data_IF_222941388876
#
_entry.id   IF_222941388876
#
_cell.length_a   1.000
_cell.length_b   1.000
_cell.length_c   1.000
_cell.angle_alpha   90.00
_cell.angle_beta   90.00
_cell.angle_gamma   90.00
#
_symmetry.space_group_name_H-M   'P 1'
#
loop_
_entity.id
_entity.type
_entity.pdbx_description
1 polymer ?
#
# COMPACT_ATOMS: atom_id res chain seq x y z
N UNK A 1 -14.89 -92.01 54.05
CA UNK A 1 -16.05 -91.28 53.70
C UNK A 1 -15.55 -89.48 53.64
N UNK A 2 -15.58 -89.27 55.11
CA UNK A 2 -15.01 -87.90 55.58
C UNK A 2 -13.55 -87.09 54.73
N UNK A 3 -12.73 -88.01 54.62
CA UNK A 3 -10.87 -87.50 53.67
C UNK A 3 -11.46 -87.75 52.51
N UNK A 4 -12.46 -88.16 51.73
CA UNK A 4 -12.61 -87.76 50.56
C UNK A 4 -13.34 -86.65 50.30
N UNK A 5 -14.10 -86.70 50.95
CA UNK A 5 -15.53 -84.99 51.18
C UNK A 5 -14.36 -83.87 51.23
N UNK A 6 -13.37 -83.91 52.54
CA UNK A 6 -12.51 -83.02 52.54
C UNK A 6 -11.48 -82.30 51.67
N UNK A 7 -10.95 -83.59 51.05
CA UNK A 7 -10.27 -83.48 49.74
C UNK A 7 -11.33 -82.83 48.77
N UNK A 8 -12.83 -83.21 48.15
CA UNK A 8 -13.67 -82.87 47.23
C UNK A 8 -13.74 -81.05 47.69
N UNK A 9 -13.74 -80.36 48.97
CA UNK A 9 -13.79 -79.23 49.23
C UNK A 9 -12.61 -78.66 49.01
N UNK A 10 -11.55 -79.33 49.45
CA UNK A 10 -10.31 -78.60 49.01
C UNK A 10 -9.84 -78.23 47.84
N UNK A 11 -10.49 -78.97 46.81
CA UNK A 11 -9.91 -78.69 45.37
C UNK A 11 -11.60 -77.77 44.88
N UNK A 12 -12.90 -77.50 45.51
CA UNK A 12 -13.34 -77.02 44.97
C UNK A 12 -12.86 -75.60 45.36
N UNK A 13 -11.96 -75.30 46.69
CA UNK A 13 -11.86 -74.33 47.37
C UNK A 13 -10.44 -73.73 46.50
N UNK A 14 -9.28 -74.38 45.85
CA UNK A 14 -8.34 -74.05 45.40
C UNK A 14 -8.83 -73.35 44.28
N UNK A 15 -9.84 -74.17 43.13
CA UNK A 15 -10.56 -73.31 42.17
C UNK A 15 -11.33 -72.25 42.18
N UNK A 16 -11.91 -72.07 43.24
CA UNK A 16 -12.74 -70.93 43.88
C UNK A 16 -11.37 -69.42 43.93
N UNK A 17 -10.35 -69.83 44.30
CA UNK A 17 -9.44 -69.13 44.72
C UNK A 17 -8.87 -68.69 43.41
N UNK A 18 -8.49 -69.42 42.39
CA UNK A 18 -8.19 -69.13 40.69
C UNK A 18 -9.08 -68.28 40.39
N UNK A 19 -10.38 -68.46 40.12
CA UNK A 19 -11.52 -67.77 40.27
C UNK A 19 -11.19 -66.24 40.66
N UNK A 20 -10.99 -65.87 41.77
CA UNK A 20 -10.94 -64.69 42.79
C UNK A 20 -9.81 -64.05 42.08
N UNK A 21 -8.42 -64.82 42.09
CA UNK A 21 -6.96 -64.16 41.38
C UNK A 21 -7.55 -63.50 40.12
N UNK A 22 -8.13 -64.44 38.83
CA UNK A 22 -8.66 -63.86 37.90
C UNK A 22 -9.08 -62.39 37.63
N UNK A 23 -10.31 -62.40 38.36
CA UNK A 23 -11.33 -61.34 38.69
C UNK A 23 -10.40 -60.19 39.00
N UNK A 24 -9.41 -60.39 39.78
CA UNK A 24 -8.68 -59.28 40.70
C UNK A 24 -7.85 -58.97 39.64
N UNK A 25 -7.16 -59.71 38.49
CA UNK A 25 -5.86 -59.35 37.46
C UNK A 25 -6.94 -58.17 36.38
N UNK A 26 -8.38 -59.03 36.50
CA UNK A 26 -9.78 -58.12 35.32
C UNK A 26 -9.64 -57.04 35.90
N UNK A 27 -10.30 -56.63 37.52
CA UNK A 27 -10.10 -55.46 38.31
C UNK A 27 -9.47 -54.39 37.73
N UNK A 28 -8.11 -54.90 38.04
CA UNK A 28 -6.92 -53.70 38.09
C UNK A 28 -6.75 -53.73 36.56
N UNK A 29 -6.58 -54.39 35.82
CA UNK A 29 -6.44 -53.35 34.12
C UNK A 29 -7.62 -52.72 33.85
N UNK A 30 -8.91 -53.08 34.48
CA UNK A 30 -9.95 -52.23 34.09
C UNK A 30 -9.95 -51.19 35.03
N UNK A 31 -9.77 -51.21 35.89
CA UNK A 31 -9.29 -49.52 36.52
C UNK A 31 -8.21 -48.84 35.94
N UNK A 32 -7.12 -49.50 35.48
CA UNK A 32 -5.47 -48.71 35.00
C UNK A 32 -6.44 -48.02 33.50
N UNK A 33 -7.43 -49.13 32.76
CA UNK A 33 -7.53 -48.17 31.42
C UNK A 33 -9.14 -47.26 31.93
N UNK A 34 -9.73 -47.45 32.92
CA UNK A 34 -10.19 -46.13 32.94
C UNK A 34 -9.51 -44.81 33.72
N UNK A 35 -8.70 -45.20 34.37
CA UNK A 35 -7.62 -43.71 34.95
C UNK A 35 -7.14 -43.63 33.67
N UNK A 36 -6.36 -44.11 32.53
CA UNK A 36 -6.37 -43.64 30.95
C UNK A 36 -7.14 -42.86 30.36
N UNK A 37 -8.29 -43.48 29.89
CA UNK A 37 -9.52 -42.90 29.84
C UNK A 37 -9.38 -41.62 30.31
N UNK A 38 -9.58 -41.42 31.30
CA UNK A 38 -9.66 -39.92 32.26
C UNK A 38 -8.96 -38.91 31.92
N UNK A 39 -7.54 -39.22 31.73
CA UNK A 39 -6.18 -38.66 31.26
C UNK A 39 -7.06 -37.94 29.89
N UNK A 40 -7.05 -39.09 28.69
CA UNK A 40 -7.56 -38.77 27.39
C UNK A 40 -8.45 -38.05 27.53
N UNK A 41 -9.31 -37.92 28.11
CA UNK A 41 -10.92 -37.24 28.18
C UNK A 41 -10.42 -35.60 28.78
N UNK A 42 -9.38 -35.75 29.52
CA UNK A 42 -9.07 -34.63 30.27
C UNK A 42 -8.21 -33.52 29.09
N UNK A 43 -7.05 -34.41 28.58
CA UNK A 43 -6.35 -33.67 27.21
C UNK A 43 -7.54 -33.29 25.72
N UNK A 44 -8.53 -33.85 25.69
CA UNK A 44 -9.22 -33.75 24.91
C UNK A 44 -10.01 -32.57 25.30
N UNK A 45 -10.96 -32.12 26.38
CA UNK A 45 -11.28 -31.23 27.30
C UNK A 45 -10.54 -29.75 26.68
N UNK A 46 -9.21 -29.98 26.87
CA UNK A 46 -8.26 -28.23 27.10
C UNK A 46 -7.92 -28.27 25.53
N UNK A 47 -8.12 -28.98 24.46
CA UNK A 47 -7.92 -29.08 23.16
C UNK A 47 -9.49 -28.28 22.27
N UNK A 48 -10.75 -28.70 22.92
CA UNK A 48 -11.73 -28.41 22.42
C UNK A 48 -11.66 -27.00 23.40
N UNK A 49 -11.34 -26.99 24.72
CA UNK A 49 -11.30 -25.61 25.11
C UNK A 49 -10.74 -24.36 24.05
N UNK A 50 -9.30 -24.79 24.03
CA UNK A 50 -7.86 -23.95 23.43
C UNK A 50 -8.77 -23.74 21.97
N UNK A 51 -9.87 -24.96 21.09
CA UNK A 51 -10.21 -24.63 19.87
C UNK A 51 -11.34 -23.48 20.38
N UNK A 52 -12.18 -23.41 20.98
CA UNK A 52 -12.90 -22.59 21.32
C UNK A 52 -12.59 -21.01 21.48
N UNK A 53 -11.42 -21.14 22.26
CA UNK A 53 -10.79 -19.79 22.13
C UNK A 53 -10.20 -19.24 21.16
N UNK A 54 -9.89 -20.27 19.92
CA UNK A 54 -8.99 -19.90 18.90
C UNK A 54 -10.73 -19.13 17.78
N UNK A 55 -11.86 -19.74 17.84
CA UNK A 55 -12.82 -19.65 17.42
C UNK A 55 -13.50 -18.35 17.91
N UNK A 56 -13.69 -17.69 18.99
CA UNK A 56 -13.75 -16.68 19.47
C UNK A 56 -13.08 -15.59 19.00
N UNK A 57 -11.85 -15.76 19.12
CA UNK A 57 -10.55 -14.65 18.88
C UNK A 57 -10.67 -14.64 17.07
N UNK A 58 -10.85 -15.80 16.17
CA UNK A 58 -11.46 -15.28 14.91
C UNK A 58 -12.27 -14.59 14.56
N UNK A 59 -13.41 -14.39 15.07
CA UNK A 59 -14.56 -14.10 15.39
C UNK A 59 -14.74 -12.55 15.76
N UNK A 60 -13.83 -12.38 16.56
CA UNK A 60 -13.72 -11.00 16.97
C UNK A 60 -12.87 -10.04 16.22
N UNK A 61 -11.95 -11.13 15.42
CA UNK A 61 -10.73 -10.01 14.44
C UNK A 61 -12.08 -10.15 13.18
N UNK A 62 -12.51 -10.74 12.96
CA UNK A 62 -13.44 -10.86 11.84
C UNK A 62 -14.36 -9.22 11.78
N UNK A 63 -15.37 -9.65 12.88
CA UNK A 63 -16.09 -8.10 13.39
C UNK A 63 -15.18 -6.53 13.31
N UNK A 64 -13.61 -6.40 14.10
CA UNK A 64 -12.67 -5.47 13.66
C UNK A 64 -12.54 -5.22 12.35
N UNK A 65 -12.42 -6.17 11.77
CA UNK A 65 -11.93 -6.06 10.07
C UNK A 65 -12.95 -5.33 9.46
N UNK A 66 -14.30 -6.02 9.58
CA UNK A 66 -15.71 -5.00 9.42
C UNK A 66 -15.41 -3.70 9.39
N UNK A 67 -15.71 -3.67 11.10
CA UNK A 67 -15.49 -2.35 11.47
C UNK A 67 -14.37 -1.30 10.56
N UNK A 68 -12.96 -1.54 10.81
CA UNK A 68 -12.40 -0.82 9.96
C UNK A 68 -12.37 -0.60 8.33
N UNK A 69 -13.04 -1.12 7.94
CA UNK A 69 -13.84 -1.55 6.50
C UNK A 69 -14.80 -0.72 6.15
N UNK A 70 -15.75 -0.76 7.28
CA UNK A 70 -17.06 0.33 7.20
C UNK A 70 -16.42 1.73 7.66
N UNK A 71 -15.11 2.16 8.65
CA UNK A 71 -15.18 3.10 8.83
C UNK A 71 -14.14 3.90 7.27
N UNK A 72 -13.47 3.12 6.84
CA UNK A 72 -12.97 3.28 5.33
C UNK A 72 -13.92 3.99 4.15
N UNK A 73 -14.74 3.11 4.31
CA UNK A 73 -16.38 3.21 3.81
C UNK A 73 -16.94 4.32 3.39
N UNK A 74 -17.02 4.65 4.89
CA UNK A 74 -17.29 5.93 5.64
C UNK A 74 -16.92 7.34 4.94
N UNK A 75 -15.36 7.49 5.46
CA UNK A 75 -14.35 7.97 4.76
C UNK A 75 -14.27 8.73 3.28
N UNK A 76 -14.49 7.59 2.75
CA UNK A 76 -14.37 7.55 1.23
C UNK A 76 -15.78 8.16 0.98
N UNK A 77 -16.95 7.98 1.37
CA UNK A 77 -17.81 8.75 0.51
C UNK A 77 -17.45 9.99 1.05
N UNK A 78 -17.39 10.38 2.22
CA UNK A 78 -17.04 11.95 2.43
C UNK A 78 -16.37 12.31 1.93
N UNK A 79 -15.37 11.62 1.51
CA UNK A 79 -14.25 12.92 0.22
C UNK A 79 -14.72 12.78 -0.62
N UNK A 80 -15.42 11.69 -1.57
CA UNK A 80 -16.01 11.45 -2.56
C UNK A 80 -16.91 12.69 -2.76
N UNK A 81 -18.05 13.14 -1.79
CA UNK A 81 -19.14 14.13 -1.85
C UNK A 81 -18.17 15.64 -1.62
N UNK A 82 -17.19 16.02 -1.06
CA UNK A 82 -16.62 16.90 -0.79
C UNK A 82 -15.91 17.09 -2.68
N UNK A 83 -15.53 16.61 -3.02
CA UNK A 83 -14.60 16.02 -4.54
C UNK A 83 -15.97 16.77 -5.39
N UNK A 84 -17.13 16.06 -5.34
CA UNK A 84 -17.93 16.56 -5.99
C UNK A 84 -18.67 17.52 -6.07
N UNK A 85 -18.80 17.98 -4.74
CA UNK A 85 -19.25 19.41 -4.31
C UNK A 85 -17.64 20.45 -4.79
N UNK A 86 -16.51 20.71 -5.05
CA UNK A 86 -15.67 20.94 -4.86
C UNK A 86 -15.43 21.58 -7.19
N UNK A 87 -15.94 20.25 -7.57
CA UNK A 87 -16.32 20.45 -9.19
C UNK A 87 -17.25 21.21 -9.46
N UNK A 88 -18.70 20.79 -8.94
CA UNK A 88 -19.85 21.69 -9.29
C UNK A 88 -19.79 23.21 -9.33
N UNK A 89 -18.63 23.28 -8.41
CA UNK A 89 -17.88 24.82 -7.60
C UNK A 89 -17.32 25.17 -8.69
N UNK A 90 -16.49 24.27 -8.78
CA UNK A 90 -15.67 24.57 -10.15
C UNK A 90 -15.98 25.01 -11.75
N UNK A 91 -16.74 24.00 -12.06
CA UNK A 91 -18.06 23.95 -13.24
C UNK A 91 -19.10 25.76 -13.57
N UNK A 92 -18.99 25.92 -12.32
CA UNK A 92 -20.04 27.00 -12.13
C UNK A 92 -19.12 28.16 -12.08
N UNK A 93 -17.62 28.26 -11.62
CA UNK A 93 -17.13 29.18 -11.83
C UNK A 93 -16.17 29.66 -13.30
N UNK A 94 -16.08 28.10 -14.04
CA UNK A 94 -15.83 28.21 -15.09
C UNK A 94 -16.87 28.55 -15.90
N UNK A 95 -18.35 28.30 -15.85
CA UNK A 95 -19.85 28.74 -16.70
C UNK A 95 -19.52 30.39 -16.79
N UNK A 96 -19.17 31.05 -15.50
CA UNK A 96 -19.30 32.57 -15.24
C UNK A 96 -17.82 33.48 -16.29
N UNK A 97 -16.25 32.47 -15.89
CA UNK A 97 -15.72 32.93 -16.92
C UNK A 97 -15.60 33.04 -18.11
N UNK A 98 -16.27 32.01 -18.77
CA UNK A 98 -16.91 31.70 -20.25
C UNK A 98 -18.06 32.53 -20.33
N UNK A 99 -18.95 32.69 -19.91
CA UNK A 99 -19.68 34.06 -20.10
C UNK A 99 -19.54 35.28 -20.23
N UNK A 100 -18.48 35.71 -19.06
CA UNK A 100 -17.38 37.02 -19.12
C UNK A 100 -16.29 37.39 -20.39
N UNK A 101 -15.91 36.14 -20.81
CA UNK A 101 -15.06 35.84 -22.21
C UNK A 101 -16.03 36.44 -23.73
N UNK A 102 -16.96 35.86 -23.26
CA UNK A 102 -18.22 35.55 -24.38
C UNK A 102 -18.49 37.01 -24.52
N UNK A 103 -19.07 37.55 -23.33
CA UNK A 103 -19.55 39.35 -23.35
C UNK A 103 -18.48 39.97 -23.65
N UNK A 104 -16.94 40.05 -23.66
CA UNK A 104 -16.16 41.32 -24.02
C UNK A 104 -15.24 40.71 -25.61
N UNK A 105 -16.04 39.61 -25.98
CA UNK A 105 -15.45 39.41 -27.85
C UNK A 105 -16.63 39.96 -28.35
N UNK A 106 -17.70 40.70 -27.98
CA UNK A 106 -18.84 41.07 -28.38
C UNK A 106 -18.65 42.85 -28.88
N UNK A 107 -18.11 42.97 -27.03
CA UNK A 107 -17.81 44.49 -27.10
C UNK A 107 -17.04 45.00 -27.95
N UNK A 108 -15.83 43.96 -28.33
CA UNK A 108 -14.64 44.54 -29.01
C UNK A 108 -15.10 44.17 -30.99
N UNK A 109 -16.40 44.22 -31.20
CA UNK A 109 -16.70 43.90 -32.50
C UNK A 109 -17.34 45.63 -32.42
N UNK A 110 -18.15 46.57 -31.74
CA UNK A 110 -18.79 47.07 -32.18
C UNK A 110 -17.84 49.22 -31.86
N UNK A 111 -16.76 48.73 -31.75
CA UNK A 111 -15.95 50.18 -32.27
C UNK A 111 -15.46 50.62 -33.48
N UNK A 112 -15.36 51.30 -34.15
CA UNK A 112 -15.11 51.96 -35.28
C UNK A 112 -13.55 52.06 -34.89
N UNK A 113 -12.75 51.33 -36.05
CA UNK A 113 -11.51 51.66 -35.80
C UNK A 113 -10.71 53.16 -36.14
N UNK A 114 -9.74 53.40 -35.31
CA UNK A 114 -9.20 54.37 -35.11
C UNK A 114 -7.53 53.67 -34.40
N UNK A 115 -6.82 53.39 -34.77
CA UNK A 115 -5.38 53.16 -34.24
C UNK A 115 -5.04 52.41 -33.62
N UNK A 116 -3.99 51.44 -34.01
CA UNK A 116 -2.54 50.94 -33.20
C UNK A 116 -3.29 49.25 -32.78
N UNK A 117 -1.99 48.60 -33.38
CA UNK A 117 -1.57 47.66 -33.33
C UNK A 117 -2.29 46.07 -33.20
N UNK A 118 -2.20 44.89 -33.76
CA UNK A 118 -2.49 43.32 -33.82
C UNK A 118 -2.50 42.47 -32.45
N UNK A 119 -3.33 41.91 -32.21
CA UNK A 119 -4.07 40.76 -32.08
C UNK A 119 -3.08 40.41 -30.45
N UNK A 120 -4.14 39.83 -29.32
CA UNK A 120 -3.90 38.69 -28.53
C UNK A 120 -5.03 37.92 -28.66
N UNK A 121 -4.94 36.86 -28.99
CA UNK A 121 -5.98 35.88 -29.25
C UNK A 121 -5.41 34.82 -28.03
N UNK A 122 -6.18 34.69 -27.29
CA UNK A 122 -6.03 33.30 -26.03
C UNK A 122 -6.71 31.88 -26.59
N UNK A 123 -5.60 31.11 -26.79
CA UNK A 123 -5.78 29.80 -27.28
C UNK A 123 -5.07 29.04 -26.16
N UNK A 124 -5.59 28.04 -25.91
CA UNK A 124 -5.03 26.98 -24.88
C UNK A 124 -3.53 26.68 -24.66
N UNK A 125 -2.71 26.25 -23.98
CA UNK A 125 -1.68 26.17 -24.12
C UNK A 125 -1.41 25.14 -24.58
N UNK A 126 0.03 24.79 -25.53
CA UNK A 126 0.74 23.72 -25.79
C UNK A 126 1.28 23.02 -24.78
N UNK A 127 0.75 21.55 -24.78
CA UNK A 127 2.16 20.92 -24.01
C UNK A 127 3.37 20.61 -24.34
N UNK A 128 4.02 21.93 -25.39
CA UNK A 128 5.15 21.63 -25.82
C UNK A 128 6.15 23.33 -25.21
N UNK A 129 6.57 23.19 -24.48
CA UNK A 129 7.21 24.61 -24.09
C UNK A 129 8.23 25.02 -24.85
N UNK A 130 8.88 24.13 -25.46
CA UNK A 130 9.86 24.42 -26.37
C UNK A 130 10.02 25.98 -27.63
N UNK A 131 8.67 25.84 -28.21
CA UNK A 131 8.34 26.97 -28.95
C UNK A 131 7.75 28.07 -29.06
N UNK A 132 6.89 27.77 -27.83
CA UNK A 132 6.28 28.94 -26.84
C UNK A 132 6.52 30.40 -26.69
N UNK A 133 8.32 30.15 -26.06
CA UNK A 133 8.97 31.08 -26.02
C UNK A 133 9.28 32.26 -26.97
N UNK A 134 9.84 31.29 -27.99
CA UNK A 134 9.88 31.90 -29.40
C UNK A 134 9.21 32.71 -30.28
N UNK A 135 7.86 32.71 -29.65
CA UNK A 135 6.54 33.19 -30.41
C UNK A 135 5.95 34.84 -29.40
N UNK A 136 6.29 35.00 -28.20
CA UNK A 136 6.15 35.85 -27.35
C UNK A 136 7.10 36.59 -26.81
N UNK A 137 7.98 37.36 -27.62
CA UNK A 137 9.29 37.95 -26.93
C UNK A 137 8.71 39.25 -26.08
N UNK A 138 7.69 39.80 -25.92
CA UNK A 138 7.28 40.77 -24.87
C UNK A 138 6.84 40.58 -23.35
N UNK A 139 6.33 39.19 -23.35
CA UNK A 139 5.87 38.81 -22.26
C UNK A 139 6.63 38.23 -20.87
N UNK A 140 7.83 37.46 -21.47
CA UNK A 140 8.78 36.76 -20.75
C UNK A 140 10.26 37.44 -20.85
N UNK A 141 10.28 38.76 -20.96
CA UNK A 141 11.93 39.48 -20.82
C UNK A 141 12.78 39.00 -19.56
N UNK A 142 12.33 38.49 -18.86
CA UNK A 142 12.90 38.02 -17.74
C UNK A 142 12.75 36.64 -17.49
N UNK A 143 14.47 36.25 -17.37
CA UNK A 143 14.54 34.44 -17.58
C UNK A 143 13.98 34.15 -16.17
N UNK A 144 13.60 34.52 -14.84
CA UNK A 144 13.62 34.19 -13.87
C UNK A 144 11.99 33.97 -13.86
N UNK A 145 11.01 34.65 -14.93
CA UNK A 145 9.34 34.09 -15.41
C UNK A 145 9.18 32.86 -16.41
N UNK A 146 10.40 32.46 -16.88
CA UNK A 146 10.50 31.91 -17.06
C UNK A 146 10.84 30.44 -17.08
N UNK A 147 11.78 30.50 -15.79
CA UNK A 147 12.03 29.41 -14.88
C UNK A 147 11.06 29.63 -13.77
N UNK A 148 10.58 30.24 -13.56
CA UNK A 148 9.31 29.92 -12.42
C UNK A 148 7.87 29.02 -13.61
N UNK A 149 7.60 29.35 -14.22
CA UNK A 149 6.77 28.88 -15.51
C UNK A 149 7.42 27.36 -15.58
N UNK A 150 8.31 27.46 -15.95
CA UNK A 150 8.79 25.55 -16.13
C UNK A 150 8.82 24.46 -14.80
N UNK A 151 9.16 25.42 -13.65
CA UNK A 151 8.82 24.63 -12.40
C UNK A 151 7.40 24.62 -12.45
N UNK A 152 6.25 25.49 -12.51
CA UNK A 152 4.79 25.28 -12.34
C UNK A 152 4.67 24.44 -13.01
N UNK A 153 4.98 23.78 -14.26
CA UNK A 153 4.99 22.09 -14.68
C UNK A 153 5.72 21.15 -14.38
N UNK A 154 6.64 21.38 -13.03
CA UNK A 154 6.69 20.01 -12.81
C UNK A 154 6.03 19.51 -11.89
N UNK A 155 5.89 17.94 -12.18
CA UNK A 155 4.89 17.09 -11.09
C UNK A 155 5.25 17.15 -9.63
N UNK A 156 4.44 17.04 -8.67
CA UNK A 156 4.23 17.26 -7.06
C UNK A 156 5.67 16.99 -6.76
N UNK A 157 6.52 15.57 -6.86
CA UNK A 157 7.84 15.44 -6.42
C UNK A 157 8.86 16.15 -6.86
N UNK A 158 9.37 16.50 -8.16
CA UNK A 158 9.91 17.19 -8.69
C UNK A 158 10.44 19.05 -8.10
N UNK A 159 8.62 19.56 -8.08
CA UNK A 159 8.64 20.63 -7.19
C UNK A 159 9.00 20.67 -6.34
N UNK A 160 8.96 19.72 -5.26
CA UNK A 160 9.52 19.99 -3.38
C UNK A 160 11.30 20.87 -4.27
N UNK A 161 11.62 19.33 -4.73
CA UNK A 161 13.08 19.23 -4.84
C UNK A 161 13.62 20.58 -5.56
N UNK A 162 12.79 21.15 -6.83
CA UNK A 162 13.54 22.29 -7.86
C UNK A 162 13.12 23.43 -6.70
N UNK A 163 12.27 23.63 -5.92
CA UNK A 163 12.03 24.71 -4.65
C UNK A 163 12.93 24.59 -3.48
N UNK A 164 13.50 23.40 -3.10
CA UNK A 164 14.87 23.42 -2.07
C UNK A 164 16.16 23.86 -2.88
N UNK A 165 16.44 23.43 -3.67
CA UNK A 165 17.49 24.23 -4.41
C UNK A 165 17.56 25.59 -4.82
N UNK A 166 16.35 25.74 -5.05
CA UNK A 166 16.53 27.52 -5.44
C UNK A 166 16.72 28.21 -4.48
N UNK A 167 16.07 27.46 -2.85
CA UNK A 167 16.74 28.53 -1.92
C UNK A 167 17.97 28.76 -1.44
N UNK A 168 19.05 27.52 -2.22
CA UNK A 168 20.26 27.34 -1.51
C UNK A 168 21.18 28.03 -2.58
N UNK A 169 20.94 28.03 -4.22
CA UNK A 169 21.29 28.70 -5.54
C UNK A 169 20.66 28.69 -6.34
N UNK A 170 20.68 30.35 -6.75
CA UNK A 170 19.90 31.11 -7.78
C UNK A 170 20.42 30.99 -9.23
N UNK A 171 19.69 29.79 -10.17
CA UNK A 171 20.42 30.23 -11.42
C UNK A 171 20.13 31.34 -12.32
N UNK A 172 20.66 32.31 -12.44
CA UNK A 172 20.97 33.71 -13.28
C UNK A 172 20.38 33.64 -14.18
N UNK A 173 20.27 32.82 -15.38
CA UNK A 173 20.21 32.66 -16.51
C UNK A 173 19.55 31.29 -17.26
N UNK A 174 18.15 31.20 -18.00
CA UNK A 174 17.55 30.23 -18.31
C UNK A 174 18.41 28.66 -18.91
N UNK A 175 19.39 29.24 -19.92
CA UNK A 175 20.74 28.43 -20.15
C UNK A 175 21.15 27.77 -18.74
N UNK A 176 21.21 28.14 -18.00
CA UNK A 176 22.02 27.60 -16.95
C UNK A 176 21.22 26.67 -15.94
N UNK A 177 19.52 27.03 -15.98
CA UNK A 177 18.69 26.18 -15.66
C UNK A 177 18.86 25.04 -16.36
N UNK A 178 18.37 24.80 -17.57
CA UNK A 178 18.57 23.39 -17.97
C UNK A 178 19.74 22.94 -18.13
N UNK A 179 21.17 23.10 -18.31
CA UNK A 179 22.28 22.30 -18.01
C UNK A 179 22.36 21.28 -16.87
N UNK A 180 21.41 22.03 -15.29
CA UNK A 180 21.44 21.42 -14.17
C UNK A 180 19.67 20.35 -14.45
N UNK A 181 18.99 20.13 -15.45
CA UNK A 181 17.64 19.87 -15.61
C UNK A 181 18.10 18.24 -16.33
N UNK A 182 19.29 18.33 -17.42
CA UNK A 182 19.53 17.43 -17.95
C UNK A 182 20.39 15.90 -17.49
N UNK A 183 21.35 17.18 -16.00
CA UNK A 183 22.26 16.29 -15.29
C UNK A 183 21.59 15.46 -13.74
N UNK A 184 20.37 15.79 -14.07
CA UNK A 184 19.99 15.49 -12.57
C UNK A 184 18.24 14.53 -12.80
N UNK A 185 17.79 14.31 -13.86
CA UNK A 185 16.49 13.43 -13.67
C UNK A 185 17.77 11.93 -13.85
N UNK A 186 18.32 11.91 -14.26
CA UNK A 186 18.47 10.40 -14.63
C UNK A 186 19.86 9.86 -13.70
N UNK A 187 20.64 11.04 -13.30
CA UNK A 187 21.84 10.42 -12.17
C UNK A 187 21.12 10.38 -10.67
N UNK A 188 19.87 11.15 -10.78
CA UNK A 188 19.40 10.90 -9.36
C UNK A 188 18.57 9.82 -9.03
N UNK A 189 17.91 9.85 -10.25
CA UNK A 189 16.86 8.31 -9.97
C UNK A 189 17.71 7.17 -10.12
N UNK A 190 18.85 6.67 -10.80
CA UNK A 190 19.41 6.19 -11.01
C UNK A 190 20.64 5.74 -9.19
N UNK A 191 20.74 6.55 -8.76
CA UNK A 191 21.58 6.67 -7.60
C UNK A 191 20.35 6.78 -6.15
N UNK A 192 18.92 6.83 -6.29
CA UNK A 192 18.03 6.36 -5.57
C UNK A 192 17.73 4.87 -5.46
N UNK A 193 17.73 4.56 -6.82
CA UNK A 193 17.25 2.94 -7.07
C UNK A 193 18.53 1.98 -6.22
N UNK A 194 19.82 2.66 -6.38
CA UNK A 194 20.78 2.00 -5.48
C UNK A 194 20.82 1.87 -3.53
N UNK A 195 19.34 3.02 -3.40
CA UNK A 195 19.60 3.53 -1.55
C UNK A 195 18.53 2.95 -1.23
N UNK A 196 17.56 2.82 -2.29
CA UNK A 196 16.16 2.44 -1.73
C UNK A 196 15.92 0.94 -0.82
N UNK A 197 15.37 0.92 0.10
CA UNK A 197 15.29 -0.51 0.56
C UNK A 197 13.83 -0.08 1.28
N UNK A 198 13.30 -1.48 1.32
CA UNK A 198 12.08 -1.75 1.51
C UNK A 198 11.57 -1.34 3.49
N UNK A 199 12.90 -1.30 4.28
CA UNK A 199 12.95 -1.64 5.79
C UNK A 199 11.86 -1.97 6.79
N UNK A 200 10.89 -0.89 7.52
CA UNK A 200 10.14 -1.50 8.36
C UNK A 200 8.53 -1.66 7.09
N UNK A 201 8.73 -0.87 5.80
CA UNK A 201 7.46 -0.06 4.84
C UNK A 201 6.74 -1.63 4.65
N UNK A 202 5.90 -1.47 4.11
CA UNK A 202 4.81 -2.09 3.38
C UNK A 202 5.61 -2.60 1.87
N UNK A 203 5.01 -4.12 1.70
CA UNK A 203 6.26 -4.31 -0.19
C UNK A 203 5.40 -3.80 -1.10
N UNK A 204 4.25 -3.10 -0.85
CA UNK A 204 3.68 -1.89 -1.76
C UNK A 204 3.53 -0.99 -1.90
N UNK A 205 4.22 0.09 -0.55
CA UNK A 205 4.81 1.43 -0.95
C UNK A 205 5.85 1.66 -1.23
N UNK A 206 6.87 0.34 -0.80
CA UNK A 206 8.35 0.20 -1.26
C UNK A 206 8.02 -0.08 -2.94
N UNK A 207 7.32 -1.17 -3.55
CA UNK A 207 7.22 -1.34 -5.07
C UNK A 207 6.86 -0.10 -5.89
N UNK A 208 5.95 0.32 -5.00
CA UNK A 208 4.81 1.71 -6.01
C UNK A 208 6.63 3.23 -6.28
N UNK A 209 6.85 3.18 -5.08
CA UNK A 209 8.49 3.85 -5.32
C UNK A 209 9.65 3.60 -6.30
N UNK A 210 9.74 2.14 -6.04
CA UNK A 210 10.65 1.46 -6.48
C UNK A 210 10.57 1.99 -8.46
N UNK A 211 9.08 1.68 -8.81
CA UNK A 211 9.13 2.18 -9.97
C UNK A 211 8.57 3.24 -10.57
N UNK A 212 8.47 4.05 -9.47
CA UNK A 212 8.26 5.89 -10.23
C UNK A 212 9.64 6.28 -10.45
N UNK A 213 10.95 5.59 -9.61
CA UNK A 213 12.73 6.06 -9.72
C UNK A 213 12.50 5.24 -10.83
N UNK A 214 12.21 3.69 -11.50
CA UNK A 214 12.51 2.88 -12.27
C UNK A 214 12.23 3.67 -13.97
N UNK A 215 10.73 4.23 -13.90
CA UNK A 215 10.79 4.88 -15.06
C UNK A 215 10.96 5.87 -15.59
N UNK A 216 11.73 6.86 -14.49
CA UNK A 216 12.97 8.24 -14.47
C UNK A 216 14.24 7.67 -14.99
N UNK A 217 14.32 6.30 -14.76
CA UNK A 217 16.07 5.55 -14.82
C UNK A 217 16.18 5.25 -16.37
N UNK A 218 17.08 4.82 -16.78
CA UNK A 218 17.63 4.42 -18.01
C UNK A 218 18.25 2.92 -17.61
N UNK A 219 17.94 2.40 -16.60
CA UNK A 219 18.52 1.24 -16.42
C UNK A 219 17.93 -0.41 -17.07
N UNK A 220 18.24 -1.11 -17.36
CA UNK A 220 18.14 -2.21 -17.95
C UNK A 220 17.17 -2.94 -16.91
N UNK A 221 16.16 -3.57 -17.69
CA UNK A 221 15.25 -4.11 -16.61
C UNK A 221 15.54 -5.27 -16.20
N UNK A 222 16.61 -6.12 -16.45
CA UNK A 222 17.50 -7.07 -15.61
C UNK A 222 17.90 -6.33 -14.18
N UNK A 223 18.64 -5.68 -14.32
CA UNK A 223 19.45 -4.62 -13.27
C UNK A 223 18.06 -4.13 -12.41
N UNK A 224 17.11 -3.68 -12.94
CA UNK A 224 16.48 -3.33 -12.05
C UNK A 224 15.39 -4.30 -11.19
N UNK A 225 15.33 -5.79 -12.00
CA UNK A 225 15.10 -6.67 -11.12
C UNK A 225 16.10 -7.32 -9.75
N UNK A 226 17.07 -7.30 -10.43
CA UNK A 226 18.28 -7.59 -9.09
C UNK A 226 18.22 -6.13 -8.32
N UNK A 227 18.16 -4.85 -8.56
CA UNK A 227 17.98 -4.14 -7.48
C UNK A 227 16.98 -4.04 -6.64
N UNK A 228 15.93 -4.69 -7.43
CA UNK A 228 14.91 -4.57 -6.60
C UNK A 228 14.42 -5.76 -5.31
N UNK A 229 14.69 -6.53 -6.02
CA UNK A 229 15.25 -7.84 -5.38
C UNK A 229 16.10 -7.62 -3.90
N UNK A 230 17.43 -6.99 -4.00
CA UNK A 230 18.24 -6.78 -3.23
C UNK A 230 17.84 -5.77 -2.12
N UNK A 231 16.89 -4.25 -2.38
CA UNK A 231 15.98 -3.83 -1.21
C UNK A 231 15.04 -4.42 -0.98
N UNK A 232 14.41 -5.42 -1.06
CA UNK A 232 13.26 -6.40 -0.40
C UNK A 232 14.10 -6.36 1.07
N UNK A 233 13.26 -6.96 1.94
CA UNK A 233 13.48 -7.76 3.09
C UNK A 233 13.59 -8.99 3.12
N UNK A 234 14.44 -9.24 3.74
CA UNK A 234 15.53 -10.56 3.86
C UNK A 234 14.67 -11.93 3.86
N UNK A 235 13.59 -12.21 4.72
CA UNK A 235 12.20 -12.89 4.94
C UNK A 235 11.16 -13.09 3.56
N UNK A 236 11.21 -12.05 2.58
CA UNK A 236 10.56 -12.07 1.57
C UNK A 236 11.51 -12.57 0.58
N UNK A 237 12.67 -12.03 0.38
CA UNK A 237 13.68 -12.44 -1.04
C UNK A 237 13.85 -13.86 -0.61
N UNK A 238 13.84 -14.26 0.24
CA UNK A 238 14.07 -16.06 0.77
C UNK A 238 12.54 -16.55 0.38
N UNK A 239 11.42 -16.06 -0.13
CA UNK A 239 10.41 -16.89 -0.83
C UNK A 239 9.96 -16.54 -2.53
N UNK A 240 10.98 -15.76 -2.82
CA UNK A 240 11.22 -15.38 -4.63
C UNK A 240 12.01 -16.44 -5.26
N UNK A 241 11.49 -17.35 -6.36
CA UNK A 241 12.10 -18.30 -7.19
C UNK A 241 12.96 -17.23 -7.80
N UNK A 242 14.29 -17.76 -7.71
CA UNK A 242 15.12 -16.98 -8.94
C UNK A 242 14.98 -16.91 -10.33
#
# INVERSE_FOLDING_TARGET
ELESEVEGEQRRGADAIKGVRKYERRVKELTYQTEEDKKNITRLQDLVDKLQLKVKSYKRQAEEAEEQANTHLSRYRKVQHELEEAQERADIAESQVNKLRAKSRDISKSHPKNDICSSKGTTAPPTNARGFFSSLPQVYKTDDIKITYLISLLIEPMFKWATAIWKKHIPTTYECFKKHDHLLSTHTASHCLTQIQQGNRSVEAYSLEFQTLAKESTWNPTTLLVSFRNGLHPRIQAKLPY
#
